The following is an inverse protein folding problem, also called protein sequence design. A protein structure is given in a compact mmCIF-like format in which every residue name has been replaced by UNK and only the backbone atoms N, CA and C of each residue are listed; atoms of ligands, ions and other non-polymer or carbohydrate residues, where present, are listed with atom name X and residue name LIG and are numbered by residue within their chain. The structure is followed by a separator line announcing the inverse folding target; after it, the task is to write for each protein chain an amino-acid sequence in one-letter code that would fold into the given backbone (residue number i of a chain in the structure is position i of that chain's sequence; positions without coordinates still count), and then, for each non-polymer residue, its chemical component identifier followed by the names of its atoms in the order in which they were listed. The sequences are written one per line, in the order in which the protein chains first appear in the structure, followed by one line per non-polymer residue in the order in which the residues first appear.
data_IF_304714700737
#
_entry.id   IF_304714700737
#
_cell.length_a   1.000
_cell.length_b   1.000
_cell.length_c   1.000
_cell.angle_alpha   90.00
_cell.angle_beta   90.00
_cell.angle_gamma   90.00
#
_symmetry.space_group_name_H-M   'P 1'
#
loop_
_entity.id
_entity.type
_entity.pdbx_description
1 polymer ?
#
# COMPACT_ATOMS: atom_id res chain seq x y z
N UNK A 1 -19.69 10.23 -13.99
CA UNK A 1 -18.39 9.29 -14.17
C UNK A 1 -17.21 10.04 -13.44
N UNK A 2 -16.73 9.12 -12.31
CA UNK A 2 -16.11 9.68 -11.11
C UNK A 2 -14.39 8.66 -11.46
N UNK A 3 -13.42 9.17 -11.10
CA UNK A 3 -12.33 8.65 -11.19
C UNK A 3 -11.69 7.67 -9.95
N UNK A 4 -11.59 6.79 -9.49
CA UNK A 4 -11.18 6.11 -8.65
C UNK A 4 -9.87 5.48 -8.62
N UNK A 5 -8.96 5.30 -7.91
CA UNK A 5 -7.51 4.39 -7.63
C UNK A 5 -7.36 3.92 -6.53
N UNK A 6 -7.06 2.26 -6.94
CA UNK A 6 -7.07 1.96 -5.62
C UNK A 6 -5.80 1.01 -5.39
N UNK A 7 -5.32 0.69 -3.81
CA UNK A 7 -4.12 0.25 -3.42
C UNK A 7 -4.51 -1.17 -3.17
N UNK A 8 -3.70 -2.41 -3.76
CA UNK A 8 -4.14 -3.93 -3.57
C UNK A 8 -3.24 -4.57 -3.06
N UNK A 9 -3.28 -5.14 -2.03
CA UNK A 9 -2.12 -6.14 -1.28
C UNK A 9 -2.89 -7.70 -1.29
N UNK A 10 -2.14 -8.59 -2.14
CA UNK A 10 -2.29 -10.37 -2.17
C UNK A 10 -1.45 -11.11 -0.36
N UNK A 11 -2.73 -10.78 0.32
CA UNK A 11 -2.01 -11.92 1.69
C UNK A 11 -1.49 -13.36 1.54
N UNK A 12 -1.69 -13.67 -0.06
CA UNK A 12 -1.04 -14.98 -0.09
C UNK A 12 0.28 -14.93 -0.51
N UNK A 13 0.41 -14.27 -1.44
CA UNK A 13 1.72 -14.06 -2.14
C UNK A 13 2.52 -12.82 -1.36
N UNK A 14 2.05 -11.95 -1.09
CA UNK A 14 2.38 -10.42 -0.87
C UNK A 14 2.94 -9.48 -1.85
N UNK A 15 2.13 -9.76 -3.39
CA UNK A 15 2.31 -8.75 -4.28
C UNK A 15 1.45 -7.76 -4.12
N UNK A 16 1.66 -6.61 -4.46
CA UNK A 16 0.75 -5.41 -3.92
C UNK A 16 1.11 -4.56 -5.74
N UNK A 17 0.18 -4.02 -6.00
CA UNK A 17 -0.53 -2.96 -7.33
C UNK A 17 -1.29 -1.81 -6.85
N UNK A 18 -0.97 -1.31 -7.85
CA UNK A 18 -1.95 0.08 -7.78
C UNK A 18 -2.79 -0.02 -9.58
N UNK A 19 -4.04 0.15 -9.38
CA UNK A 19 -5.06 0.89 -10.08
C UNK A 19 -5.74 1.84 -10.29
N UNK A 20 -6.05 2.38 -11.60
CA UNK A 20 -7.09 3.23 -11.73
C UNK A 20 -8.59 2.62 -12.24
N UNK A 21 -9.23 3.64 -11.89
CA UNK A 21 -11.03 3.11 -12.36
C UNK A 21 -11.62 3.74 -12.56
N UNK A 22 -12.09 4.08 -13.47
CA UNK A 22 -13.43 4.91 -14.42
C UNK A 22 -14.65 4.32 -13.77
N UNK A 23 -15.13 5.02 -13.11
CA UNK A 23 -16.82 4.43 -12.65
C UNK A 23 -17.61 5.46 -13.12
N UNK A 24 -18.37 4.01 -13.43
CA UNK A 24 -19.60 4.84 -13.98
C UNK A 24 -21.18 4.33 -13.46
N UNK A 25 -22.15 5.87 -12.93
CA UNK A 25 -23.21 5.43 -12.20
C UNK A 25 -24.46 5.16 -13.40
N UNK A 26 -25.06 3.96 -13.59
CA UNK A 26 -25.80 3.47 -14.65
C UNK A 26 -27.53 3.73 -14.21
N UNK A 27 -28.28 4.02 -14.72
CA UNK A 27 -30.28 3.46 -14.39
C UNK A 27 -30.51 3.25 -15.53
N UNK A 28 -30.88 1.46 -15.11
CA UNK A 28 -31.62 0.43 -16.17
C UNK A 28 -32.73 0.76 -16.35
N UNK A 29 -33.47 0.36 -17.31
CA UNK A 29 -34.88 0.63 -18.21
C UNK A 29 -35.97 0.27 -17.47
N UNK A 30 -35.67 -0.30 -15.92
CA UNK A 30 -36.47 -0.39 -15.07
C UNK A 30 -36.47 0.63 -13.70
N UNK A 31 -35.58 1.53 -13.81
CA UNK A 31 -35.32 2.40 -13.08
C UNK A 31 -34.28 1.99 -11.49
N UNK A 32 -33.57 0.73 -11.88
CA UNK A 32 -32.92 0.45 -11.43
C UNK A 32 -31.01 0.79 -11.23
N UNK A 33 -30.49 1.40 -9.77
CA UNK A 33 -29.09 1.73 -10.65
C UNK A 33 -28.50 0.57 -10.24
N UNK A 34 -27.10 0.92 -11.07
CA UNK A 34 -26.45 -0.02 -11.16
C UNK A 34 -24.66 1.01 -11.90
N UNK A 35 -23.55 0.05 -11.17
CA UNK A 35 -22.50 1.03 -11.44
C UNK A 35 -21.99 0.05 -12.11
N UNK A 36 -20.60 0.63 -13.24
CA UNK A 36 -19.92 0.06 -14.16
C UNK A 36 -18.68 0.46 -13.64
N UNK A 37 -17.30 -0.25 -13.73
CA UNK A 37 -15.96 -0.28 -13.72
C UNK A 37 -15.12 -0.38 -14.67
N UNK A 38 -14.52 0.53 -15.34
CA UNK A 38 -13.78 0.34 -16.01
C UNK A 38 -12.06 0.72 -15.81
N UNK A 39 -10.75 -0.05 -16.43
CA UNK A 39 -9.89 -0.05 -16.16
C UNK A 39 -9.25 -0.20 -17.29
N UNK A 40 -8.12 0.67 -17.87
CA UNK A 40 -7.55 0.63 -19.40
C UNK A 40 -8.56 0.67 -20.47
N UNK A 41 -9.53 1.63 -20.17
CA UNK A 41 -10.82 1.39 -20.87
C UNK A 41 -11.63 0.41 -21.54
N UNK A 42 -11.18 -1.12 -20.01
CA UNK A 42 -12.10 -2.15 -20.80
C UNK A 42 -12.90 -1.91 -19.46
N UNK A 43 -14.32 -2.54 -19.94
CA UNK A 43 -15.15 -3.24 -18.73
C UNK A 43 -14.47 -4.27 -17.61
N UNK A 44 -14.41 -3.99 -16.18
CA UNK A 44 -13.94 -5.19 -15.61
C UNK A 44 -15.17 -5.22 -14.36
N UNK A 45 -14.49 -6.55 -13.68
CA UNK A 45 -16.02 -6.70 -12.35
C UNK A 45 -15.42 -5.51 -11.29
N UNK A 46 -16.35 -5.55 -10.35
CA UNK A 46 -16.20 -4.54 -9.11
C UNK A 46 -14.87 -5.42 -8.90
N UNK A 47 -13.89 -4.67 -8.45
CA UNK A 47 -12.82 -4.23 -8.06
C UNK A 47 -12.71 -4.53 -6.53
N UNK A 48 -13.85 -4.10 -5.78
CA UNK A 48 -14.04 -3.84 -4.43
C UNK A 48 -14.96 -5.60 -3.86
N UNK A 49 -15.95 -6.05 -5.14
CA UNK A 49 -16.20 -7.47 -4.44
C UNK A 49 -15.27 -8.53 -4.20
N UNK A 50 -14.57 -8.68 -5.81
CA UNK A 50 -14.00 -9.95 -5.89
C UNK A 50 -12.41 -9.62 -6.45
N UNK A 51 -11.47 -9.00 -6.06
CA UNK A 51 -10.11 -8.76 -6.47
C UNK A 51 -9.37 -10.00 -6.03
N UNK A 52 -8.61 -10.36 -7.83
CA UNK A 52 -8.01 -11.35 -8.31
C UNK A 52 -6.78 -11.08 -7.96
N UNK A 53 -5.29 -11.66 -7.34
CA UNK A 53 -4.29 -11.31 -7.13
C UNK A 53 -3.51 -11.68 -8.48
N UNK A 54 -3.20 -10.71 -9.55
CA UNK A 54 -2.48 -10.79 -11.01
C UNK A 54 -1.43 -11.76 -10.91
N UNK A 55 -0.66 -11.93 -9.58
CA UNK A 55 0.75 -13.21 -9.76
C UNK A 55 0.24 -14.26 -9.27
N UNK A 56 -0.60 -14.62 -8.59
CA UNK A 56 -0.73 -15.95 -8.37
C UNK A 56 -2.50 -16.77 -7.98
N UNK A 57 -3.39 -15.38 -8.57
CA UNK A 57 -4.80 -15.98 -8.85
C UNK A 57 -5.26 -15.74 -7.51
N UNK A 58 -4.74 -15.79 -6.15
CA UNK A 58 -5.45 -15.80 -5.01
C UNK A 58 -6.32 -14.82 -4.63
N UNK A 59 -7.42 -15.09 -4.03
CA UNK A 59 -8.99 -13.97 -3.75
C UNK A 59 -8.74 -13.26 -2.42
N UNK A 60 -7.77 -13.57 -1.81
CA UNK A 60 -7.62 -12.81 -0.35
C UNK A 60 -6.98 -11.63 -0.45
N UNK A 61 -6.95 -11.05 -1.08
CA UNK A 61 -6.59 -9.75 -1.21
C UNK A 61 -7.21 -8.19 -0.46
N UNK A 62 -5.91 -7.65 0.24
CA UNK A 62 -6.53 -6.33 0.94
C UNK A 62 -6.52 -5.33 0.03
N UNK A 63 -7.35 -4.57 -0.04
CA UNK A 63 -7.88 -3.47 -0.61
C UNK A 63 -7.56 -1.94 0.43
N UNK A 64 -7.06 -1.07 -0.26
CA UNK A 64 -6.55 0.24 0.48
C UNK A 64 -6.52 1.33 -0.27
N UNK A 65 -6.64 2.62 -0.26
CA UNK A 65 -6.29 3.74 -0.91
C UNK A 65 -5.41 3.92 -1.70
N UNK A 66 -5.11 4.41 -2.60
CA UNK A 66 -4.25 5.07 -3.27
C UNK A 66 -3.29 5.44 -3.01
N UNK A 67 -1.65 5.15 -3.15
CA UNK A 67 -0.42 5.45 -3.07
C UNK A 67 0.55 5.09 -2.12
N UNK A 68 -0.04 3.57 -1.18
CA UNK A 68 -0.12 2.78 -0.83
C UNK A 68 0.98 1.71 -1.09
N UNK A 69 1.27 1.12 -2.21
CA UNK A 69 2.07 0.52 -3.15
C UNK A 69 3.49 1.23 -3.37
N UNK A 70 3.07 2.59 -4.33
CA UNK A 70 3.95 3.62 -4.70
C UNK A 70 4.44 4.00 -3.13
N UNK A 71 4.45 4.23 -2.06
CA UNK A 71 5.18 4.55 -1.52
C UNK A 71 5.69 3.28 -0.61
N UNK A 72 5.36 2.46 -0.34
CA UNK A 72 6.47 1.42 0.19
C UNK A 72 7.50 1.31 -1.22
N UNK A 73 7.08 1.15 -2.30
CA UNK A 73 8.30 1.55 -3.37
C UNK A 73 9.63 2.40 -3.24
N UNK A 74 8.49 3.19 -3.12
CA UNK A 74 9.42 4.52 -3.08
C UNK A 74 10.92 4.14 -1.48
N UNK A 75 10.29 3.71 -0.59
CA UNK A 75 11.06 3.17 0.62
C UNK A 75 12.06 2.34 0.31
N UNK A 76 11.41 1.33 -0.63
CA UNK A 76 12.61 0.31 -0.59
C UNK A 76 13.64 0.71 -1.45
N UNK A 77 13.40 1.32 -2.49
CA UNK A 77 14.47 2.10 -3.40
C UNK A 77 15.09 2.74 -2.76
N UNK A 78 14.88 4.13 -1.45
CA UNK A 78 15.81 4.43 -0.98
C UNK A 78 16.34 3.75 0.08
N UNK A 79 16.26 2.49 0.17
CA UNK A 79 17.25 1.90 0.72
C UNK A 79 18.18 0.84 0.29
N UNK A 80 17.54 0.88 -0.87
CA UNK A 80 18.67 -0.06 -1.73
C UNK A 80 19.38 1.19 -2.79
N UNK A 81 19.59 2.42 -2.56
CA UNK A 81 20.05 3.32 -3.22
C UNK A 81 21.47 3.30 -2.15
N UNK A 82 22.92 2.75 -3.18
CA UNK A 82 24.05 2.92 -2.66
C UNK A 82 24.09 4.77 -2.02
N UNK A 83 25.00 4.83 -0.75
CA UNK A 83 24.97 5.75 -0.02
C UNK A 83 25.59 6.72 -1.00
N UNK A 84 25.20 7.89 -1.51
CA UNK A 84 25.75 8.74 -2.29
C UNK A 84 27.33 8.88 -1.54
N UNK A 85 28.16 9.09 -2.24
CA UNK A 85 29.67 9.20 -1.38
C UNK A 85 29.76 10.47 -0.42
N UNK A 86 30.55 10.45 0.69
CA UNK A 86 30.01 11.68 1.43
C UNK A 86 30.43 13.13 0.83
N UNK A 87 29.52 13.80 0.76
CA UNK A 87 29.63 15.52 0.21
C UNK A 87 30.73 16.12 1.31
N UNK A 88 31.79 16.08 0.71
CA UNK A 88 32.89 16.85 1.97
C UNK A 88 32.17 18.19 2.16
N UNK A 89 31.44 18.34 3.76
CA UNK A 89 30.90 18.97 4.49
C UNK A 89 32.68 19.85 5.29
N UNK A 90 32.68 20.95 5.26
CA UNK A 90 33.95 21.18 6.06
C UNK A 90 33.40 21.20 7.33
N UNK A 91 33.81 20.48 8.35
CA UNK A 91 33.27 20.30 9.89
C UNK A 91 33.96 21.68 11.01
N UNK A 92 32.66 22.24 11.91
CA UNK A 92 32.84 22.57 12.86
C UNK A 92 32.93 21.72 14.03
N UNK A 93 33.90 22.54 15.13
CA UNK A 93 34.37 21.82 16.08
C UNK A 93 32.91 21.80 17.27
N UNK A 94 33.34 20.56 18.02
CA UNK A 94 32.17 19.87 19.05
C UNK A 94 31.47 20.56 19.92
N UNK A 95 30.59 20.69 20.64
CA UNK A 95 30.45 19.91 21.83
C UNK A 95 29.10 19.68 22.27
N UNK A 96 28.38 18.84 22.64
CA UNK A 96 27.02 18.53 23.68
C UNK A 96 25.59 19.38 23.65
N UNK A 97 24.82 18.49 23.98
CA UNK A 97 24.04 17.06 24.30
C UNK A 97 22.57 17.09 23.81
N UNK A 98 22.20 15.93 24.36
CA UNK A 98 20.73 15.23 24.08
C UNK A 98 19.59 15.79 23.67
N UNK A 99 19.03 14.98 22.97
CA UNK A 99 17.80 15.07 22.26
C UNK A 99 17.47 13.53 21.68
N UNK A 100 16.61 12.39 22.61
CA UNK A 100 15.54 11.88 22.40
C UNK A 100 16.51 11.33 21.32
N UNK A 101 17.42 10.36 21.21
CA UNK A 101 17.10 8.87 20.38
C UNK A 101 16.30 7.91 20.06
N UNK A 102 14.90 8.22 19.60
CA UNK A 102 13.80 7.07 19.66
C UNK A 102 14.62 5.71 18.47
N UNK A 103 15.58 4.98 19.33
CA UNK A 103 16.06 4.02 18.97
C UNK A 103 14.54 3.00 18.43
N UNK A 104 14.03 2.94 16.68
CA UNK A 104 13.27 1.95 16.00
C UNK A 104 14.01 0.64 16.29
N UNK A 105 13.56 -0.26 17.46
CA UNK A 105 14.30 -1.18 17.39
C UNK A 105 13.51 -2.37 16.66
N UNK A 106 14.10 -3.21 15.52
CA UNK A 106 13.47 -3.76 14.24
C UNK A 106 12.97 -5.13 14.83
N UNK A 107 12.89 -5.46 15.75
CA UNK A 107 12.43 -6.54 16.84
C UNK A 107 11.36 -6.09 17.18
N UNK A 108 10.60 -4.86 17.50
CA UNK A 108 9.38 -4.92 17.62
C UNK A 108 8.14 -4.56 16.40
N UNK A 109 8.85 -4.58 15.01
CA UNK A 109 7.78 -5.16 13.95
C UNK A 109 7.97 -6.23 13.63
N UNK A 110 8.22 -7.32 14.31
CA UNK A 110 8.17 -8.94 14.40
C UNK A 110 7.55 -9.50 14.95
N UNK A 111 6.60 -8.51 15.76
CA UNK A 111 5.95 -9.37 16.96
C UNK A 111 4.40 -9.13 16.55
N UNK A 112 3.97 -9.13 15.06
CA UNK A 112 2.14 -8.87 15.18
C UNK A 112 1.24 -9.83 15.85
N UNK A 113 1.82 -10.81 16.58
CA UNK A 113 0.87 -11.66 17.61
C UNK A 113 1.49 -11.87 19.04
N UNK A 114 1.28 -10.75 19.86
CA UNK A 114 1.32 -11.35 21.33
C UNK A 114 -0.33 -11.73 21.63
N UNK A 115 -0.87 -12.73 22.19
CA UNK A 115 -2.10 -13.14 22.50
C UNK A 115 -1.94 -12.99 24.07
N UNK A 116 -2.54 -11.90 24.30
CA UNK A 116 -3.51 -11.54 25.49
C UNK A 116 -4.07 -12.78 25.94
N UNK A 117 -3.54 -14.01 26.64
CA UNK A 117 -4.17 -15.14 27.04
C UNK A 117 -5.14 -14.23 28.69
N UNK A 118 -6.14 -14.58 28.32
CA UNK A 118 -6.87 -13.92 29.80
C UNK A 118 -7.10 -15.62 30.60
N UNK A 119 -6.66 -15.64 31.62
CA UNK A 119 -6.99 -17.01 32.96
C UNK A 119 -8.01 -16.23 33.03
N UNK A 120 -9.14 -17.33 33.18
CA UNK A 120 -10.04 -17.55 34.04
C UNK A 120 -9.81 -18.14 35.82
#
# INVERSE_FOLDING_TARGET
MAHESYSFACMRCGHGWEQSYEIEHHVDGDGAEFVMYVADGEHVPSPLTRPTCLNCGGHVVRIMRAGRVSSVLDVMQRHHAPAAGPAEVPRPAAAGDDTGRHHWHLSDLLHPFAHHKKDA
#
